data_IF_048290877736
#
_entry.id   IF_048290877736
#
_cell.length_a   1.000
_cell.length_b   1.000
_cell.length_c   1.000
_cell.angle_alpha   90.00
_cell.angle_beta   90.00
_cell.angle_gamma   90.00
#
_symmetry.space_group_name_H-M   'P 1'
#
loop_
_entity.id
_entity.type
_entity.pdbx_description
1 polymer ?
#
# COMPACT_ATOMS: atom_id res chain seq x y z
N UNK A 1 15.71 -25.40 17.09
CA UNK A 1 14.60 -25.35 17.12
C UNK A 1 13.99 -23.77 17.35
N UNK A 2 13.94 -23.29 18.59
CA UNK A 2 13.58 -21.02 18.58
C UNK A 2 14.52 -21.13 17.69
N UNK A 3 15.75 -21.12 17.56
CA UNK A 3 16.38 -20.35 16.41
C UNK A 3 15.76 -20.48 15.26
N UNK A 4 15.06 -21.29 14.88
CA UNK A 4 15.06 -21.84 13.69
C UNK A 4 13.71 -20.48 13.92
N UNK A 5 12.70 -20.98 14.24
CA UNK A 5 11.35 -20.47 14.39
C UNK A 5 11.92 -18.01 14.43
N UNK A 6 13.30 -18.02 15.02
CA UNK A 6 13.27 -16.29 15.32
C UNK A 6 13.41 -16.24 13.14
N UNK A 7 14.66 -17.41 13.07
CA UNK A 7 14.83 -16.85 11.53
C UNK A 7 13.64 -16.78 10.43
N UNK A 8 12.80 -17.72 10.66
CA UNK A 8 11.39 -17.53 10.04
C UNK A 8 10.62 -16.45 10.52
N UNK A 9 10.73 -16.32 11.70
CA UNK A 9 10.18 -14.55 11.78
C UNK A 9 10.89 -13.70 11.46
N UNK A 10 11.71 -13.46 11.49
CA UNK A 10 12.67 -12.13 10.91
C UNK A 10 12.55 -11.94 9.76
N UNK A 11 12.51 -13.27 8.50
CA UNK A 11 12.07 -13.00 7.25
C UNK A 11 10.86 -12.78 6.96
N UNK A 12 9.92 -13.12 7.65
CA UNK A 12 8.48 -12.97 7.40
C UNK A 12 8.19 -11.90 8.24
N UNK A 13 8.54 -11.49 9.31
CA UNK A 13 9.04 -9.87 9.58
C UNK A 13 9.12 -8.61 8.77
N UNK A 14 10.23 -9.01 8.55
CA UNK A 14 11.04 -8.08 7.29
C UNK A 14 10.15 -7.91 5.92
N UNK A 15 9.57 -9.12 5.10
CA UNK A 15 8.72 -8.84 4.56
C UNK A 15 7.20 -8.62 4.70
N UNK A 16 6.83 -8.78 5.68
CA UNK A 16 5.41 -8.22 6.59
C UNK A 16 5.62 -6.34 6.39
N UNK A 17 6.87 -6.10 7.31
CA UNK A 17 7.20 -4.78 7.28
C UNK A 17 7.26 -4.17 6.14
N UNK A 18 7.85 -4.52 5.04
CA UNK A 18 7.50 -3.95 3.69
C UNK A 18 6.62 -3.48 3.30
N UNK A 19 5.39 -4.69 3.27
CA UNK A 19 4.40 -4.56 2.49
C UNK A 19 3.09 -3.77 3.27
N UNK A 20 3.28 -3.99 4.84
CA UNK A 20 2.67 -3.35 5.60
C UNK A 20 0.64 -3.83 5.26
N UNK A 21 0.12 -3.45 4.49
CA UNK A 21 -0.92 -3.57 4.32
C UNK A 21 -1.23 -4.11 3.04
N UNK A 22 -2.29 -4.40 2.01
CA UNK A 22 -2.90 -5.47 1.21
C UNK A 22 -4.12 -4.53 1.12
N UNK A 23 -4.62 -3.93 0.02
CA UNK A 23 -5.91 -3.50 -0.17
C UNK A 23 -6.38 -4.15 -1.82
N UNK A 24 -7.59 -4.46 -2.03
CA UNK A 24 -7.94 -5.22 -3.50
C UNK A 24 -9.20 -3.91 -3.57
N UNK A 25 -9.24 -3.42 -4.60
CA UNK A 25 -10.18 -2.83 -5.26
C UNK A 25 -10.60 -3.20 -6.48
N UNK A 26 -12.13 -3.58 -6.22
CA UNK A 26 -12.72 -3.76 -7.61
C UNK A 26 -12.89 -2.83 -8.27
N UNK A 27 -12.42 -3.40 -9.82
CA UNK A 27 -12.41 -2.69 -11.32
C UNK A 27 -11.37 -1.33 -10.84
N UNK A 28 -11.13 -0.58 -11.12
CA UNK A 28 -10.41 1.04 -11.26
C UNK A 28 -9.91 1.29 -10.17
N UNK A 29 -8.64 1.55 -9.78
CA UNK A 29 -7.88 2.27 -8.62
C UNK A 29 -7.82 3.69 -8.89
N UNK A 30 -8.88 4.51 -8.06
CA UNK A 30 -8.87 5.67 -8.24
C UNK A 30 -8.62 6.74 -6.67
N UNK A 31 -8.50 8.07 -7.18
CA UNK A 31 -7.94 8.35 -5.77
C UNK A 31 -9.00 8.46 -4.67
N UNK A 32 -10.48 8.57 -5.08
CA UNK A 32 -11.29 8.76 -4.14
C UNK A 32 -11.56 6.98 -3.72
N UNK A 33 -11.12 6.01 -4.00
CA UNK A 33 -11.18 4.47 -3.78
C UNK A 33 -10.37 4.43 -2.61
N UNK A 34 -9.34 4.82 -3.02
CA UNK A 34 -7.59 5.41 -2.19
C UNK A 34 -8.09 5.75 -0.75
N UNK A 35 -8.83 7.36 -1.11
CA UNK A 35 -9.25 7.93 -0.03
C UNK A 35 -10.22 6.75 1.06
N UNK A 36 -10.95 6.45 0.64
CA UNK A 36 -12.04 5.87 1.03
C UNK A 36 -11.49 5.12 2.06
N UNK A 37 -10.02 4.22 1.10
CA UNK A 37 -9.93 2.98 1.90
C UNK A 37 -8.71 3.34 3.07
N UNK A 38 -7.97 4.26 2.95
CA UNK A 38 -7.30 5.50 3.74
C UNK A 38 -8.29 5.71 5.16
N UNK A 39 -9.04 6.24 5.05
CA UNK A 39 -9.89 6.86 6.30
C UNK A 39 -10.81 5.47 6.82
N UNK A 40 -10.89 4.37 6.32
CA UNK A 40 -11.37 3.06 6.80
C UNK A 40 -10.13 2.55 7.48
N UNK A 41 -9.08 3.08 7.33
CA UNK A 41 -7.67 2.43 8.28
C UNK A 41 -6.80 3.54 8.99
N UNK A 42 -8.00 4.58 9.15
CA UNK A 42 -7.25 5.91 9.98
C UNK A 42 -6.17 5.99 9.74
N UNK A 43 -5.35 6.30 8.11
CA UNK A 43 -4.28 6.42 7.58
C UNK A 43 -5.01 8.07 7.38
N UNK A 44 -4.00 9.01 7.74
CA UNK A 44 -4.40 10.45 7.58
C UNK A 44 -3.90 10.88 5.77
N UNK A 45 -3.03 10.36 5.51
CA UNK A 45 -2.38 10.77 4.34
C UNK A 45 -1.10 9.60 3.65
N UNK A 46 -1.26 9.85 2.65
CA UNK A 46 -0.04 8.68 2.16
C UNK A 46 0.50 8.86 0.73
N UNK A 47 1.69 9.10 0.41
CA UNK A 47 2.64 9.13 -0.20
C UNK A 47 1.97 7.83 -1.55
N UNK A 48 1.94 8.50 -2.37
CA UNK A 48 2.34 7.70 -3.66
C UNK A 48 3.58 7.23 -3.90
N UNK A 49 4.07 6.37 -3.69
CA UNK A 49 5.71 5.69 -3.55
C UNK A 49 5.56 5.23 -5.25
N UNK A 50 4.85 4.13 -5.64
CA UNK A 50 5.42 3.49 -7.04
C UNK A 50 4.02 3.38 -7.61
N UNK A 51 4.10 2.99 -9.10
CA UNK A 51 2.61 2.88 -10.23
C UNK A 51 3.38 2.16 -10.66
N UNK A 52 2.53 -0.05 -10.43
CA UNK A 52 2.81 -0.48 -11.68
C UNK A 52 1.65 -0.64 -12.31
N UNK A 53 1.80 -0.13 -13.93
CA UNK A 53 0.06 -0.12 -14.54
C UNK A 53 0.58 -1.88 -15.35
N UNK A 54 1.59 -2.35 -14.99
CA UNK A 54 1.28 -3.69 -15.92
C UNK A 54 0.33 -5.10 -15.18
N UNK A 55 0.93 -4.63 -13.62
CA UNK A 55 -0.35 -5.40 -12.73
C UNK A 55 -1.02 -4.47 -11.97
N UNK A 56 -1.62 -3.40 -12.29
CA UNK A 56 -2.28 -2.54 -11.70
C UNK A 56 -2.22 -2.52 -10.08
N UNK A 57 -1.09 -2.00 -9.57
CA UNK A 57 -0.82 -1.77 -8.34
C UNK A 57 0.01 -0.69 -8.02
N UNK A 58 -0.86 0.00 -7.20
CA UNK A 58 -0.22 1.40 -6.55
C UNK A 58 0.65 1.58 -5.68
N UNK A 59 2.04 1.50 -5.07
CA UNK A 59 2.22 1.46 -4.05
C UNK A 59 2.27 2.48 -2.97
N UNK A 60 1.92 2.75 -2.09
CA UNK A 60 1.41 3.75 -1.02
C UNK A 60 2.87 3.67 0.00
N UNK A 61 2.61 4.62 0.97
CA UNK A 61 3.29 5.01 2.02
C UNK A 61 2.63 5.96 3.03
N UNK A 62 2.29 5.30 4.10
CA UNK A 62 1.93 6.27 5.26
C UNK A 62 2.75 7.21 6.04
N UNK A 63 2.86 8.75 5.34
CA UNK A 63 3.84 9.43 6.12
C UNK A 63 4.41 10.01 7.14
N UNK A 64 2.93 9.21 8.31
CA UNK A 64 3.17 9.62 9.70
C UNK A 64 3.89 8.57 10.25
N UNK A 65 3.30 7.12 9.79
CA UNK A 65 4.14 6.02 10.32
C UNK A 65 5.27 5.36 9.27
N UNK A 66 4.94 5.53 7.89
CA UNK A 66 6.01 4.53 6.92
C UNK A 66 5.52 4.04 6.87
N UNK A 67 4.11 3.16 7.10
CA UNK A 67 4.18 1.95 6.82
C UNK A 67 3.90 1.45 4.90
N UNK A 68 4.21 0.88 4.92
CA UNK A 68 3.50 0.47 3.28
C UNK A 68 2.38 0.29 3.38
N UNK A 69 1.78 0.17 1.85
CA UNK A 69 0.66 -0.06 1.47
C UNK A 69 0.55 -0.45 0.09
N UNK A 70 -0.37 -1.28 -0.39
CA UNK A 70 -0.37 -1.69 -1.43
C UNK A 70 -1.75 -1.78 -1.76
N UNK A 71 -1.94 -1.19 -3.16
CA UNK A 71 -3.58 -1.28 -3.68
C UNK A 71 -3.24 -1.85 -5.02
N UNK A 72 -4.20 -3.05 -4.85
CA UNK A 72 -4.47 -3.67 -6.39
C UNK A 72 -5.99 -3.85 -6.89
N UNK A 73 -6.20 -3.50 -8.05
CA UNK A 73 -6.95 -3.38 -8.74
C UNK A 73 -7.32 -3.70 -10.51
N UNK A 74 -8.32 -3.30 -11.17
CA UNK A 74 -8.38 -4.09 -12.46
C UNK A 74 -8.15 -2.79 -13.27
N UNK A 75 -7.01 -1.84 -13.14
CA UNK A 75 -6.38 -0.50 -13.97
C UNK A 75 -6.59 0.48 -12.42
N UNK A 76 -5.20 1.70 -13.11
CA UNK A 76 -5.14 2.60 -12.33
C UNK A 76 -5.56 3.84 -12.69
N UNK A 77 -6.34 4.73 -12.52
CA UNK A 77 -6.71 6.08 -12.34
C UNK A 77 -4.95 7.12 -13.52
N UNK A 78 -5.67 7.47 -14.71
CA UNK A 78 -4.43 8.15 -15.02
C UNK A 78 -3.87 9.31 -14.56
N UNK A 79 -4.39 10.01 -13.13
CA UNK A 79 -4.35 10.82 -12.64
C UNK A 79 -3.71 10.78 -11.17
N UNK A 80 -3.65 9.45 -11.26
CA UNK A 80 -2.89 9.07 -9.71
C UNK A 80 -1.30 9.54 -10.44
N UNK A 81 -0.74 9.88 -9.63
CA UNK A 81 1.26 10.14 -10.12
C UNK A 81 1.91 9.94 -8.73
N UNK A 82 2.85 9.50 -8.94
CA UNK A 82 4.12 9.00 -8.36
C UNK A 82 4.47 10.57 -7.37
N UNK A 83 4.88 10.50 -6.24
CA UNK A 83 5.41 11.65 -5.68
C UNK A 83 4.21 12.61 -4.95
N UNK A 84 2.92 12.32 -5.33
CA UNK A 84 2.04 13.21 -4.90
C UNK A 84 1.21 12.29 -3.71
N UNK A 85 0.63 13.05 -2.60
CA UNK A 85 0.57 12.77 -1.13
C UNK A 85 -1.48 12.81 -1.66
N UNK A 86 -2.37 11.70 -1.31
CA UNK A 86 -3.61 11.37 -0.78
C UNK A 86 -3.50 11.83 0.58
N UNK A 87 -4.72 12.53 0.70
CA UNK A 87 -5.33 12.96 2.05
C UNK A 87 -6.53 12.21 1.85
N UNK A 88 -6.52 11.09 3.16
CA UNK A 88 -8.20 10.75 3.50
C UNK A 88 -9.38 12.52 4.12
#
# INVERSE_FOLDING_TARGET
MLEFLLKLLAGAATVAAVVGAAIVINGMITKAKIRAELQKRRVQAALVDAIDNCENVVKLEDIYSGDKIEVRGDGVARDIRVGETICA
#
